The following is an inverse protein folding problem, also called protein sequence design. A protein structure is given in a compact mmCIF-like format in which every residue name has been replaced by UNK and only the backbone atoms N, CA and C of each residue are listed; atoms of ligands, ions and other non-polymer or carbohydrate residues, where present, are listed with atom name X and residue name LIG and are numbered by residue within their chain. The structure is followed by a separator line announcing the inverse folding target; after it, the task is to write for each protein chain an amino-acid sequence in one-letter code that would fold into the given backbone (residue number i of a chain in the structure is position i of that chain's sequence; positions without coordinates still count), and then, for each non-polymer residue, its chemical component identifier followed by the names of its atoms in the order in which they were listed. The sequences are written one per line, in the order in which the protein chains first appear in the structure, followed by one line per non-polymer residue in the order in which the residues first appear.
data_IF_192158841002
#
_entry.id   IF_192158841002
#
_cell.length_a   1.000
_cell.length_b   1.000
_cell.length_c   1.000
_cell.angle_alpha   90.00
_cell.angle_beta   90.00
_cell.angle_gamma   90.00
#
_symmetry.space_group_name_H-M   'P 1'
#
loop_
_entity.id
_entity.type
_entity.pdbx_description
1 polymer ?
#
# COMPACT_ATOMS: atom_id res chain seq x y z
N UNK A 1 -9.63 -2.36 2.73
CA UNK A 1 -8.59 -1.37 2.60
C UNK A 1 -7.21 -1.16 3.17
N UNK A 2 -6.31 -1.18 3.08
CA UNK A 2 -5.25 -0.93 3.92
C UNK A 2 -4.25 0.07 3.19
N UNK A 3 -3.42 0.93 3.72
CA UNK A 3 -2.43 1.71 3.53
C UNK A 3 -0.64 1.92 4.12
N UNK A 4 -0.25 1.12 3.64
CA UNK A 4 1.29 0.86 3.78
C UNK A 4 2.51 2.26 3.69
N UNK A 5 3.54 2.71 4.26
CA UNK A 5 4.32 3.26 3.95
C UNK A 5 5.37 2.87 2.95
N UNK A 6 6.19 1.27 3.35
CA UNK A 6 6.76 0.81 2.43
C UNK A 6 6.02 -0.31 2.64
N UNK A 7 7.06 -1.42 1.89
CA UNK A 7 7.13 -2.59 1.99
C UNK A 7 8.72 -3.30 2.39
N UNK A 8 9.31 -1.81 2.94
CA UNK A 8 10.92 -2.53 3.88
C UNK A 8 10.71 -3.04 5.06
N UNK A 9 11.62 -3.97 5.44
CA UNK A 9 11.68 -4.24 6.77
C UNK A 9 9.78 -4.74 7.50
N UNK A 10 9.56 -5.08 8.25
CA UNK A 10 7.96 -5.61 8.68
C UNK A 10 7.06 -5.34 8.23
N UNK A 11 6.56 -4.53 7.17
CA UNK A 11 5.77 -3.80 6.81
C UNK A 11 5.15 -5.06 5.83
N UNK A 12 5.85 -5.61 5.46
CA UNK A 12 5.10 -7.06 4.09
C UNK A 12 4.61 -8.03 5.15
N UNK A 13 5.32 -8.39 6.17
CA UNK A 13 4.64 -9.33 6.98
C UNK A 13 3.41 -8.59 7.47
N UNK A 14 3.46 -7.41 7.98
CA UNK A 14 2.27 -6.63 8.56
C UNK A 14 0.87 -6.93 7.40
N UNK A 15 1.31 -6.15 6.51
CA UNK A 15 0.68 -5.79 5.36
C UNK A 15 -0.10 -7.25 4.77
N UNK A 16 0.26 -8.83 5.21
CA UNK A 16 0.38 -9.87 4.11
C UNK A 16 -1.18 -10.30 5.50
N UNK A 17 -0.46 -10.33 6.68
CA UNK A 17 -1.19 -10.87 8.43
C UNK A 17 -2.57 -9.92 8.29
N UNK A 18 -2.68 -8.86 7.96
CA UNK A 18 -3.74 -7.58 8.06
C UNK A 18 -4.28 -7.77 6.78
N UNK A 19 -4.10 -8.52 5.62
CA UNK A 19 -4.72 -8.99 4.54
C UNK A 19 -5.64 -9.85 5.12
N UNK A 20 -4.50 -11.46 5.29
CA UNK A 20 -4.93 -12.48 5.87
C UNK A 20 -6.11 -12.89 6.84
N UNK A 21 -6.93 -11.25 7.71
CA UNK A 21 -7.81 -11.11 8.42
C UNK A 21 -9.03 -11.35 7.83
N UNK A 22 -9.14 -10.55 6.60
CA UNK A 22 -10.22 -10.69 5.55
C UNK A 22 -10.68 -11.06 4.96
N UNK A 23 -11.19 -12.78 4.71
CA UNK A 23 -10.98 -13.66 3.97
C UNK A 23 -12.40 -13.85 3.09
N UNK A 24 -12.93 -13.03 3.70
CA UNK A 24 -14.67 -12.94 3.06
C UNK A 24 -14.82 -11.45 2.26
N UNK A 25 -13.83 -10.33 2.07
CA UNK A 25 -13.53 -9.41 1.61
C UNK A 25 -12.76 -9.44 0.86
N UNK A 26 -12.90 -8.19 -0.09
CA UNK A 26 -12.27 -7.48 -1.47
C UNK A 26 -11.50 -6.78 -0.53
N UNK A 27 -9.65 -7.01 -0.20
CA UNK A 27 -8.75 -6.46 0.37
C UNK A 27 -8.02 -5.76 -0.98
N UNK A 28 -7.76 -4.72 -0.82
CA UNK A 28 -6.57 -3.25 -1.38
C UNK A 28 -5.86 -2.98 -0.50
N UNK A 29 -4.64 -3.11 -0.87
CA UNK A 29 -3.32 -2.54 0.35
C UNK A 29 -2.60 -1.99 -1.11
N UNK A 30 -2.60 -0.52 -0.10
CA UNK A 30 -1.52 0.56 -1.17
C UNK A 30 0.08 0.75 -0.78
N UNK A 31 1.00 0.52 -1.01
CA UNK A 31 2.08 1.01 -0.61
C UNK A 31 2.67 2.77 -1.26
N UNK A 32 2.67 3.39 -0.45
CA UNK A 32 3.05 4.69 -0.50
C UNK A 32 4.60 4.73 -1.63
N UNK A 33 5.13 4.54 -0.85
CA UNK A 33 6.70 4.17 -0.68
C UNK A 33 7.34 2.69 -1.52
N UNK A 34 8.39 2.61 -2.46
CA UNK A 34 8.95 1.62 -3.09
C UNK A 34 8.16 1.26 -4.23
N UNK A 35 9.33 1.01 -5.12
CA UNK A 35 9.04 0.29 -6.67
C UNK A 35 7.86 -0.82 -6.68
N UNK A 36 7.26 -0.92 -7.70
CA UNK A 36 6.01 -1.97 -8.44
C UNK A 36 7.26 -2.92 -8.54
N UNK A 37 6.54 -3.93 -7.69
CA UNK A 37 7.06 -5.46 -7.42
C UNK A 37 6.36 -6.25 -7.57
N UNK A 38 6.07 -7.14 -8.43
CA UNK A 38 5.13 -8.94 -8.91
C UNK A 38 5.45 -9.52 -7.68
N UNK A 39 6.71 -9.67 -7.14
CA UNK A 39 6.95 -10.57 -5.84
C UNK A 39 6.20 -9.85 -4.30
N UNK A 40 5.72 -8.41 -4.45
CA UNK A 40 5.62 -8.04 -2.93
C UNK A 40 4.27 -8.23 -3.50
N UNK A 41 3.16 -7.89 -4.78
CA UNK A 41 1.97 -7.89 -4.99
C UNK A 41 1.65 -9.01 -4.72
N UNK A 42 2.08 -10.34 -5.38
CA UNK A 42 1.60 -11.79 -5.29
C UNK A 42 1.74 -12.59 -3.97
N UNK A 43 2.85 -12.07 -2.74
CA UNK A 43 2.49 -12.07 -1.66
C UNK A 43 1.43 -11.70 -0.95
N UNK A 44 0.54 -10.54 -0.93
CA UNK A 44 -0.18 -10.13 -0.39
C UNK A 44 -1.82 -10.77 -0.72
N UNK A 45 -2.61 -10.75 -0.13
CA UNK A 45 -3.76 -11.55 -0.53
C UNK A 45 -4.89 -10.36 -0.96
N UNK A 46 -5.24 -10.43 -2.15
CA UNK A 46 -6.32 -9.10 -2.69
C UNK A 46 -5.30 -8.19 -3.72
N UNK A 47 -5.92 -7.16 -3.76
CA UNK A 47 -5.20 -6.18 -4.79
C UNK A 47 -4.07 -5.43 -4.48
N UNK A 48 -3.15 -5.09 -5.14
CA UNK A 48 -1.66 -4.24 -4.36
C UNK A 48 -1.14 -3.30 -5.69
N UNK A 49 -1.76 -2.02 -4.92
CA UNK A 49 -1.22 -0.82 -5.78
C UNK A 49 0.00 -0.01 -5.14
N UNK A 50 1.28 0.27 -6.02
CA UNK A 50 2.02 1.20 -5.49
C UNK A 50 2.32 2.73 -5.92
N UNK A 51 2.25 3.67 -5.35
CA UNK A 51 2.10 4.64 -5.51
C UNK A 51 3.93 5.90 -5.54
N UNK A 52 4.56 4.54 -5.55
CA UNK A 52 6.19 5.01 -5.78
C UNK A 52 6.87 6.43 -5.12
N UNK A 53 5.97 6.87 -4.08
CA UNK A 53 6.59 8.30 -3.57
C UNK A 53 8.08 8.20 -3.54
N UNK A 54 8.48 9.16 -3.86
CA UNK A 54 9.82 9.81 -3.87
C UNK A 54 10.05 10.41 -2.61
N UNK A 55 11.34 10.92 -2.17
CA UNK A 55 11.92 10.85 -0.74
C UNK A 55 11.43 12.27 -0.50
N UNK A 56 10.99 12.55 0.48
CA UNK A 56 9.96 13.88 0.93
C UNK A 56 8.67 14.11 0.78
N UNK A 57 7.97 13.30 -0.18
CA UNK A 57 6.84 13.30 -0.49
C UNK A 57 5.93 12.96 0.30
N UNK A 58 6.31 12.57 1.33
CA UNK A 58 5.50 12.26 2.88
C UNK A 58 5.48 13.00 3.95
N UNK A 59 6.61 14.37 3.87
CA UNK A 59 6.76 15.46 4.09
C UNK A 59 6.29 16.71 4.37
N UNK A 60 5.56 17.30 5.18
CA UNK A 60 4.79 18.53 5.70
C UNK A 60 3.22 17.93 5.52
N UNK A 61 2.37 18.68 5.01
CA UNK A 61 0.61 18.52 4.35
C UNK A 61 0.66 17.43 3.25
N UNK A 62 0.07 16.63 3.24
CA UNK A 62 -0.33 15.28 2.47
C UNK A 62 -0.77 15.52 1.38
N UNK A 63 -1.24 16.85 1.32
CA UNK A 63 -2.69 17.14 0.60
C UNK A 63 -2.65 16.33 -1.44
N UNK A 64 -1.08 15.94 -1.95
CA UNK A 64 -1.66 15.44 -2.94
C UNK A 64 -1.26 13.95 -2.80
N UNK A 65 -0.67 13.31 -1.82
CA UNK A 65 -0.74 12.09 -1.25
C UNK A 65 -2.29 11.20 -1.15
N UNK A 66 -2.88 12.38 -0.29
CA UNK A 66 -4.12 12.22 -0.23
C UNK A 66 -5.39 12.15 -1.19
N UNK A 67 -4.76 13.15 -2.20
CA UNK A 67 -5.67 12.95 -3.48
C UNK A 67 -5.06 11.70 -4.30
N UNK A 68 -4.16 11.43 -4.40
CA UNK A 68 -3.58 9.73 -4.97
C UNK A 68 -4.52 8.87 -4.75
N UNK A 69 -4.50 8.71 -2.99
CA UNK A 69 -4.99 7.03 -2.62
C UNK A 69 -6.57 7.60 -2.84
N UNK A 70 -7.25 8.89 -3.10
CA UNK A 70 -8.24 8.63 -3.34
C UNK A 70 -8.96 7.95 -4.79
N UNK A 71 -8.05 8.63 -5.69
CA UNK A 71 -8.37 8.12 -7.19
C UNK A 71 -8.07 6.78 -7.25
N UNK A 72 -7.44 5.71 -6.37
CA UNK A 72 -7.26 4.27 -6.45
C UNK A 72 -9.08 4.18 -5.67
N UNK A 73 -9.09 4.55 -4.80
CA UNK A 73 -10.21 4.19 -3.94
C UNK A 73 -11.90 5.01 -4.79
N UNK A 74 -11.66 5.64 -5.73
CA UNK A 74 -13.09 6.19 -6.45
C UNK A 74 -12.73 5.44 -8.04
#
# INVERSE_FOLDING_TARGET
MQICHDFKGPFRTVARQYAECFVDCEIKTIFLRGEKSSDIAGSIPGEVDFLMLGSGALRGLKLGVAANVAAIIG
#
